data_IF_237532494045
#
_entry.id   IF_237532494045
#
_cell.length_a   1.000
_cell.length_b   1.000
_cell.length_c   1.000
_cell.angle_alpha   90.00
_cell.angle_beta   90.00
_cell.angle_gamma   90.00
#
_symmetry.space_group_name_H-M   'P 1'
#
loop_
_entity.id
_entity.type
_entity.pdbx_description
1 polymer ?
#
# COMPACT_ATOMS: atom_id res chain seq x y z
N UNK A 1 16.43 -21.30 14.81
CA UNK A 1 15.31 -20.70 15.23
C UNK A 1 15.23 -19.34 14.90
N UNK A 2 15.52 -18.19 14.02
CA UNK A 2 15.34 -17.04 13.68
C UNK A 2 14.07 -16.06 13.71
N UNK A 3 13.94 -15.23 15.21
CA UNK A 3 13.26 -14.24 14.61
C UNK A 3 14.12 -13.21 15.80
N UNK A 4 14.22 -11.96 15.19
CA UNK A 4 14.21 -10.51 15.86
C UNK A 4 14.86 -9.61 14.85
N UNK A 5 14.35 -8.26 14.96
CA UNK A 5 14.55 -7.27 14.17
C UNK A 5 15.44 -6.74 15.11
N UNK A 6 16.48 -6.09 14.32
CA UNK A 6 17.52 -5.81 14.78
C UNK A 6 17.61 -4.40 15.50
N UNK A 7 17.85 -4.50 16.93
CA UNK A 7 17.51 -2.82 17.92
C UNK A 7 19.14 -2.12 16.67
N UNK A 8 18.69 -0.98 16.56
CA UNK A 8 19.59 -0.10 16.45
C UNK A 8 21.38 0.03 16.71
N UNK A 9 21.32 -0.76 18.00
CA UNK A 9 22.54 -1.44 18.92
C UNK A 9 23.35 -2.81 17.84
N UNK A 10 22.61 -3.73 17.30
CA UNK A 10 23.12 -4.39 17.14
C UNK A 10 23.61 -4.03 15.59
N UNK A 11 23.31 -3.60 15.17
CA UNK A 11 23.58 -2.92 13.70
C UNK A 11 24.45 -1.55 13.52
N UNK A 12 24.55 -1.06 14.87
CA UNK A 12 26.09 -0.27 15.52
C UNK A 12 26.89 -0.92 15.62
N UNK A 13 27.21 -2.13 16.28
CA UNK A 13 27.76 -2.84 16.66
C UNK A 13 29.07 -3.74 15.09
N UNK A 14 27.71 -4.12 14.25
CA UNK A 14 28.35 -4.72 13.09
C UNK A 14 28.66 -3.53 12.47
N UNK A 15 28.82 -2.14 12.46
CA UNK A 15 29.38 -1.44 11.94
C UNK A 15 29.99 -0.40 12.32
N UNK A 16 30.45 -1.11 13.76
CA UNK A 16 31.19 -0.26 14.48
C UNK A 16 30.77 1.28 14.72
N UNK A 17 29.70 1.67 14.58
CA UNK A 17 29.24 2.77 14.59
C UNK A 17 28.63 2.98 16.45
N UNK A 18 28.28 4.33 16.92
CA UNK A 18 27.32 4.25 18.00
C UNK A 18 25.56 4.38 17.44
N UNK A 19 25.28 3.92 18.67
CA UNK A 19 23.27 3.52 18.56
C UNK A 19 22.69 4.99 17.70
N UNK A 20 23.59 6.20 17.84
CA UNK A 20 22.93 7.55 18.02
C UNK A 20 22.74 7.33 16.40
N UNK A 21 24.19 6.87 15.56
CA UNK A 21 24.71 7.44 14.44
C UNK A 21 24.02 6.46 13.12
N UNK A 22 23.81 5.13 13.86
CA UNK A 22 22.88 4.27 13.21
C UNK A 22 21.33 4.73 13.06
N UNK A 23 21.05 5.11 13.93
CA UNK A 23 19.49 5.75 14.10
C UNK A 23 19.39 7.06 13.80
N UNK A 24 20.34 7.42 12.88
CA UNK A 24 20.50 8.88 11.82
C UNK A 24 20.75 8.61 11.03
N UNK A 25 21.26 7.54 10.44
CA UNK A 25 21.90 7.31 8.83
C UNK A 25 20.42 6.49 8.60
N UNK A 26 20.30 5.40 9.06
CA UNK A 26 18.71 5.05 8.94
C UNK A 26 17.62 5.72 8.53
N UNK A 27 17.61 6.46 9.29
CA UNK A 27 16.23 7.28 9.27
C UNK A 27 16.40 8.30 7.86
N UNK A 28 17.98 8.69 7.96
CA UNK A 28 17.78 9.75 6.48
C UNK A 28 18.45 8.88 5.26
N UNK A 29 18.50 7.54 5.34
CA UNK A 29 18.04 6.71 4.23
C UNK A 29 16.80 6.46 3.95
N UNK A 30 15.67 6.25 4.59
CA UNK A 30 14.36 6.24 4.61
C UNK A 30 13.87 7.27 4.30
N UNK A 31 14.38 8.54 4.76
CA UNK A 31 14.06 9.85 4.31
C UNK A 31 14.17 10.34 2.68
N UNK A 32 15.78 9.88 2.62
CA UNK A 32 15.85 9.78 0.50
C UNK A 32 15.36 8.83 -0.13
N UNK A 33 15.06 7.69 0.35
CA UNK A 33 14.06 6.43 -0.54
C UNK A 33 12.89 7.19 -0.60
N UNK A 34 12.21 7.66 0.38
CA UNK A 34 10.63 8.05 0.90
C UNK A 34 10.28 8.93 -0.28
N UNK A 35 11.89 9.83 -0.24
CA UNK A 35 12.10 11.20 -1.58
C UNK A 35 11.97 10.48 -3.10
N UNK A 36 12.84 9.29 -3.17
CA UNK A 36 12.64 8.57 -4.67
C UNK A 36 11.47 8.09 -4.91
N UNK A 37 10.41 7.57 -3.92
CA UNK A 37 8.88 7.06 -4.39
C UNK A 37 8.16 7.86 -5.50
N UNK A 38 7.59 7.20 -6.08
CA UNK A 38 6.94 7.62 -7.49
C UNK A 38 5.69 8.81 -6.84
N UNK A 39 5.46 9.53 -7.30
CA UNK A 39 4.05 10.20 -7.22
C UNK A 39 3.14 9.57 -8.19
N UNK A 40 1.33 9.31 -7.38
CA UNK A 40 0.51 8.48 -7.70
C UNK A 40 0.54 9.19 -9.55
N UNK A 41 -0.03 10.15 -9.94
CA UNK A 41 0.29 10.79 -11.40
C UNK A 41 1.03 9.95 -12.15
N UNK A 42 2.71 10.55 -11.94
CA UNK A 42 4.14 9.79 -12.46
C UNK A 42 3.93 8.54 -12.44
N UNK A 43 3.00 7.41 -11.64
CA UNK A 43 3.35 6.15 -11.50
C UNK A 43 2.22 5.81 -12.76
N UNK A 44 1.19 6.46 -12.36
CA UNK A 44 -0.24 6.31 -13.28
C UNK A 44 0.35 6.23 -14.79
N UNK A 45 0.71 7.38 -15.01
CA UNK A 45 1.26 8.27 -16.77
C UNK A 45 2.57 6.74 -17.07
N UNK A 46 3.03 6.51 -16.08
CA UNK A 46 4.14 5.43 -16.64
C UNK A 46 3.69 4.30 -17.33
N UNK A 47 2.63 3.70 -15.94
CA UNK A 47 1.36 2.65 -16.70
C UNK A 47 1.11 2.64 -17.82
N UNK A 48 0.46 3.64 -18.40
CA UNK A 48 -0.32 4.00 -19.45
C UNK A 48 0.91 3.53 -20.58
N UNK A 49 2.10 4.39 -20.32
CA UNK A 49 2.77 4.77 -21.65
C UNK A 49 3.62 3.22 -21.86
N UNK A 50 3.62 1.86 -20.40
CA UNK A 50 3.98 0.80 -20.70
C UNK A 50 2.36 -0.06 -21.30
N UNK A 51 1.52 0.82 -21.48
CA UNK A 51 0.43 -0.24 -22.40
C UNK A 51 0.10 -0.63 -21.10
N UNK A 52 -0.57 -0.86 -19.63
CA UNK A 52 -1.25 -1.55 -19.04
C UNK A 52 -2.77 -1.86 -19.36
N UNK A 53 -3.20 -2.59 -19.52
CA UNK A 53 -4.72 -2.78 -19.16
C UNK A 53 -5.34 -2.08 -18.58
N UNK A 54 -4.94 -2.54 -17.14
CA UNK A 54 -5.46 -1.84 -15.83
C UNK A 54 -4.41 -2.07 -14.38
N UNK A 55 -4.45 -1.37 -13.45
CA UNK A 55 -3.86 -1.48 -12.42
C UNK A 55 -4.68 -1.71 -11.04
N UNK A 56 -3.95 -2.40 -10.21
CA UNK A 56 -5.08 -2.98 -8.76
C UNK A 56 -4.91 -1.88 -7.86
N UNK A 57 -6.17 -1.55 -7.72
CA UNK A 57 -5.95 -0.73 -6.26
C UNK A 57 -6.63 -1.59 -4.75
N UNK A 58 -5.23 -1.35 -3.73
CA UNK A 58 -5.96 -1.82 -3.01
C UNK A 58 -5.01 -1.27 -1.33
N UNK A 59 -6.20 -1.38 -0.47
CA UNK A 59 -6.31 -0.43 0.71
C UNK A 59 -5.71 -1.56 1.84
N UNK A 60 -4.65 -1.24 2.98
CA UNK A 60 -4.00 -2.17 3.49
C UNK A 60 -3.38 -1.54 4.66
N UNK A 61 -3.75 -2.34 6.15
CA UNK A 61 -3.42 -2.06 7.51
C UNK A 61 -2.25 -2.86 7.72
N UNK A 62 -1.59 -1.44 7.65
CA UNK A 62 0.17 -1.54 8.88
C UNK A 62 -0.19 -1.58 10.51
N UNK A 63 -0.02 -2.82 11.11
CA UNK A 63 -0.38 -2.30 12.48
C UNK A 63 0.66 -1.29 13.32
N UNK A 64 0.32 -0.94 14.04
CA UNK A 64 1.46 0.14 14.99
C UNK A 64 0.92 -0.12 16.18
N UNK A 65 1.57 0.69 17.07
CA UNK A 65 1.70 0.59 18.39
C UNK A 65 0.56 0.90 19.04
N UNK A 66 -0.24 1.00 20.48
CA UNK A 66 -1.62 1.58 20.64
C UNK A 66 -1.32 2.85 20.88
N UNK A 67 -1.30 4.13 20.65
CA UNK A 67 -1.14 5.38 21.51
C UNK A 67 -2.15 5.66 22.63
N UNK A 68 -2.28 6.46 23.38
CA UNK A 68 -2.97 6.42 24.36
C UNK A 68 -4.02 7.33 24.13
N UNK A 69 -4.11 8.32 23.11
CA UNK A 69 -5.40 8.89 22.34
C UNK A 69 -5.47 9.12 20.84
N UNK A 70 -6.54 7.51 21.06
CA UNK A 70 -6.27 7.40 19.45
C UNK A 70 -7.28 6.52 18.85
N UNK A 71 -8.62 6.50 19.13
CA UNK A 71 -9.47 6.12 17.92
C UNK A 71 -9.53 6.38 16.81
N UNK A 72 -8.95 7.32 16.16
CA UNK A 72 -8.52 7.72 14.70
C UNK A 72 -8.03 6.30 13.91
N UNK A 73 -6.77 5.80 14.74
CA UNK A 73 -6.36 4.67 14.48
C UNK A 73 -6.56 3.57 14.59
N UNK A 74 -7.37 2.93 15.41
CA UNK A 74 -8.18 1.89 15.38
C UNK A 74 -9.03 1.61 14.62
N UNK A 75 -8.75 0.67 13.59
CA UNK A 75 -9.60 -0.19 12.83
C UNK A 75 -10.80 -0.78 13.05
N UNK A 76 -12.07 -0.36 13.49
CA UNK A 76 -12.98 -1.47 13.48
C UNK A 76 -13.11 -2.75 12.85
N UNK A 77 -12.92 -2.47 11.81
CA UNK A 77 -12.80 -4.41 10.48
C UNK A 77 -11.76 -4.75 11.11
N UNK A 78 -10.84 -4.59 11.47
CA UNK A 78 -9.26 -5.21 11.89
C UNK A 78 -9.37 -5.47 13.73
N UNK A 79 -9.75 -4.75 14.21
CA UNK A 79 -10.08 -4.85 15.86
C UNK A 79 -8.42 -4.20 16.30
N UNK A 80 -7.80 -3.64 15.29
CA UNK A 80 -6.21 -2.92 15.89
C UNK A 80 -6.33 -2.11 15.58
N UNK A 81 -5.25 -1.17 15.84
CA UNK A 81 -4.38 0.04 15.51
C UNK A 81 -3.91 -0.33 14.49
N UNK A 82 -3.95 1.20 13.64
CA UNK A 82 -2.82 0.83 12.61
C UNK A 82 -2.76 2.43 11.60
N UNK A 83 -2.06 2.09 10.56
CA UNK A 83 -2.17 3.39 9.34
C UNK A 83 -2.38 2.65 8.19
N UNK A 84 -3.67 3.09 7.80
CA UNK A 84 -3.98 2.94 6.57
C UNK A 84 -3.08 3.20 5.31
N UNK A 85 -2.77 2.85 4.45
CA UNK A 85 -2.07 2.89 3.24
C UNK A 85 -2.44 2.27 1.57
N UNK A 86 -2.62 3.24 0.89
CA UNK A 86 -2.88 2.94 -0.15
C UNK A 86 -2.10 2.42 -1.65
N UNK A 87 -2.65 1.42 -1.89
CA UNK A 87 -1.18 0.55 -3.03
C UNK A 87 -2.44 1.04 -4.13
N UNK A 88 -1.01 0.45 -5.43
CA UNK A 88 -1.30 0.38 -6.65
C UNK A 88 -0.20 -0.41 -7.25
N UNK A 89 -0.92 -1.58 -7.80
CA UNK A 89 0.00 -2.38 -8.39
C UNK A 89 -0.21 -2.64 -10.28
N UNK A 90 0.52 -3.41 -11.26
CA UNK A 90 0.26 -3.55 -12.21
C UNK A 90 -0.25 -5.01 -12.24
N UNK A 91 -0.65 -5.55 -13.38
CA UNK A 91 -1.64 -7.29 -13.13
C UNK A 91 -0.64 -7.90 -13.02
N UNK A 92 1.18 -8.33 -12.95
CA UNK A 92 1.81 -9.25 -12.89
C UNK A 92 1.88 -9.20 -11.18
N UNK A 93 1.83 -7.88 -10.48
CA UNK A 93 2.01 -7.30 -9.04
C UNK A 93 3.51 -6.91 -8.90
N UNK A 94 3.36 -6.04 -9.48
CA UNK A 94 4.31 -5.19 -9.27
C UNK A 94 3.83 -3.91 -8.56
N UNK A 95 4.32 -3.47 -7.54
CA UNK A 95 3.82 -2.63 -6.70
C UNK A 95 3.93 -0.73 -7.50
N UNK A 96 3.34 0.10 -7.79
CA UNK A 96 3.64 1.02 -8.68
C UNK A 96 3.82 2.45 -7.91
N UNK A 97 2.89 2.14 -7.00
CA UNK A 97 3.13 3.45 -6.21
C UNK A 97 1.90 3.02 -4.75
N UNK A 98 2.65 3.64 -3.42
CA UNK A 98 1.82 3.65 -2.00
C UNK A 98 1.79 5.34 -1.88
N UNK A 99 0.81 5.10 -1.69
CA UNK A 99 0.51 6.21 -0.20
C UNK A 99 1.29 6.90 0.53
N UNK A 100 0.76 7.98 1.06
CA UNK A 100 1.33 8.40 2.38
C UNK A 100 0.35 7.48 3.44
N UNK A 101 0.45 7.95 5.36
CA UNK A 101 -0.32 6.92 5.80
C UNK A 101 -1.45 8.10 5.57
N UNK A 102 -2.56 7.00 6.47
CA UNK A 102 -3.68 7.78 6.76
C UNK A 102 -4.62 7.10 7.92
N UNK A 103 -4.93 7.55 8.73
CA UNK A 103 -5.36 6.71 9.80
C UNK A 103 -5.90 5.30 9.57
N UNK A 104 -5.71 4.41 10.79
CA UNK A 104 -6.42 3.11 10.18
C UNK A 104 -8.14 2.94 10.29
N UNK A 105 -8.56 3.82 11.07
CA UNK A 105 -10.03 3.97 11.02
C UNK A 105 -10.40 4.71 9.44
N UNK A 106 -9.57 5.10 8.63
CA UNK A 106 -9.86 5.85 7.20
C UNK A 106 -10.59 4.73 6.42
N UNK A 107 -11.98 4.65 5.76
CA UNK A 107 -12.51 3.82 4.69
C UNK A 107 -11.86 3.47 4.05
N UNK A 108 -11.53 2.64 2.54
CA UNK A 108 -10.79 2.99 1.69
C UNK A 108 -11.47 3.81 0.73
N UNK A 109 -12.35 4.18 0.77
CA UNK A 109 -13.19 5.04 -0.65
C UNK A 109 -12.69 6.42 -0.15
N UNK A 110 -12.62 7.03 1.07
CA UNK A 110 -12.21 8.00 1.62
C UNK A 110 -10.50 8.28 1.40
N UNK A 111 -9.85 7.10 1.84
CA UNK A 111 -8.44 7.07 1.39
C UNK A 111 -7.99 7.36 -0.24
N UNK A 112 -8.95 6.71 -1.09
CA UNK A 112 -8.86 7.10 -2.59
C UNK A 112 -9.56 8.47 -2.62
N UNK A 113 -10.14 9.00 -2.42
CA UNK A 113 -10.58 10.34 -2.25
C UNK A 113 -9.76 11.14 -1.86
N UNK A 114 -8.92 11.25 -1.05
CA UNK A 114 -7.57 12.02 -0.30
C UNK A 114 -6.74 12.34 -0.54
N UNK A 115 -6.55 11.29 -1.50
CA UNK A 115 -5.60 10.67 -2.70
C UNK A 115 -5.28 11.13 -3.91
N UNK A 116 -6.70 11.38 -4.24
CA UNK A 116 -7.66 11.73 -5.86
C UNK A 116 -7.00 10.53 -6.58
N UNK A 117 -7.38 9.89 -6.10
CA UNK A 117 -7.03 8.35 -7.23
C UNK A 117 -7.86 8.20 -8.45
N UNK A 118 -9.38 8.46 -8.68
CA UNK A 118 -9.82 8.56 -9.81
C UNK A 118 -9.73 9.41 -10.36
N UNK A 119 -9.55 11.11 -9.90
CA UNK A 119 -8.92 11.86 -10.84
C UNK A 119 -7.84 11.47 -11.91
N UNK A 120 -6.61 11.07 -10.99
CA UNK A 120 -5.61 11.03 -11.73
C UNK A 120 -5.49 9.38 -12.49
N UNK A 121 -6.63 8.53 -12.32
CA UNK A 121 -7.08 7.13 -13.41
C UNK A 121 -7.53 7.87 -14.60
N UNK A 122 -8.36 8.93 -14.20
CA UNK A 122 -9.54 10.19 -15.47
C UNK A 122 -8.18 10.65 -16.52
N UNK A 123 -7.33 11.07 -15.79
CA UNK A 123 -5.99 11.69 -16.50
C UNK A 123 -5.46 10.98 -17.37
N UNK A 124 -5.39 9.42 -16.97
CA UNK A 124 -4.55 8.42 -17.91
C UNK A 124 -5.24 7.64 -18.70
N UNK A 125 -6.59 7.95 -18.28
CA UNK A 125 -7.79 6.80 -19.60
C UNK A 125 -7.51 5.06 -18.90
N UNK A 126 -6.70 4.88 -17.48
CA UNK A 126 -6.52 3.77 -16.84
C UNK A 126 -7.92 3.22 -16.33
N UNK A 127 -7.99 1.84 -16.17
CA UNK A 127 -9.17 1.37 -15.32
C UNK A 127 -8.22 0.54 -14.10
N UNK A 128 -8.72 1.07 -13.03
CA UNK A 128 -8.41 0.16 -11.46
C UNK A 128 -9.58 -0.91 -11.42
N UNK A 129 -8.45 -1.93 -10.64
CA UNK A 129 -9.30 -3.03 -10.01
C UNK A 129 -9.72 -3.11 -8.67
N UNK A 130 -10.83 -2.50 -8.28
CA UNK A 130 -10.70 -2.48 -6.62
C UNK A 130 -11.70 -3.81 -5.90
N UNK A 131 -11.24 -3.87 -4.40
CA UNK A 131 -11.79 -4.50 -3.82
C UNK A 131 -13.59 -4.36 -3.44
N UNK A 132 -14.68 -4.74 -2.46
CA UNK A 132 -15.42 -4.45 -2.59
C UNK A 132 -15.79 -3.20 -1.59
N UNK A 133 -14.43 -2.70 -0.85
CA UNK A 133 -14.27 -1.21 0.27
C UNK A 133 -14.09 -0.20 -0.87
N UNK A 134 -13.98 -0.31 -2.23
CA UNK A 134 -13.81 0.68 -3.08
C UNK A 134 -15.44 0.69 -3.91
N UNK A 135 -16.29 0.43 -3.20
CA UNK A 135 -17.30 0.17 -4.09
C UNK A 135 -18.47 1.26 -4.02
N UNK A 136 -18.67 2.19 -4.75
CA UNK A 136 -19.64 3.49 -5.20
C UNK A 136 -18.73 4.56 -5.08
N UNK A 137 -17.25 4.39 -5.03
CA UNK A 137 -15.95 5.55 -5.01
C UNK A 137 -16.25 5.57 -6.76
N UNK A 138 -16.06 5.43 -7.85
CA UNK A 138 -16.66 6.01 -9.26
C UNK A 138 -17.88 5.84 -9.36
N UNK A 139 -18.80 6.90 -9.14
CA UNK A 139 -20.14 6.56 -9.47
C UNK A 139 -20.49 5.84 -11.22
N UNK A 140 -19.69 6.51 -11.82
CA UNK A 140 -19.53 6.01 -13.10
C UNK A 140 -19.35 4.45 -13.72
N UNK A 141 -18.54 4.10 -12.62
CA UNK A 141 -17.97 2.79 -12.74
C UNK A 141 -17.02 2.33 -13.90
N UNK A 142 -16.61 3.79 -14.57
CA UNK A 142 -15.96 3.73 -15.84
C UNK A 142 -14.16 3.46 -15.56
N UNK A 143 -13.66 3.82 -14.46
CA UNK A 143 -12.31 3.78 -14.09
C UNK A 143 -12.23 3.00 -13.12
N UNK A 144 -13.09 2.71 -11.62
CA UNK A 144 -13.16 1.63 -10.96
C UNK A 144 -13.68 0.57 -10.68
N UNK A 145 -13.60 -0.55 -11.49
CA UNK A 145 -14.30 -1.62 -10.98
C UNK A 145 -14.27 -2.66 -10.29
N UNK A 146 -15.12 -2.97 -9.08
CA UNK A 146 -15.57 -3.51 -8.16
C UNK A 146 -16.60 -4.48 -8.33
N UNK A 147 -16.71 -6.01 -7.46
CA UNK A 147 -17.14 -7.22 -7.83
C UNK A 147 -18.69 -6.50 -7.38
N UNK A 148 -19.17 -7.54 -7.68
CA UNK A 148 -21.03 -6.94 -7.84
C UNK A 148 -21.36 -7.48 -6.15
N UNK A 149 -22.06 -6.57 -6.00
CA UNK A 149 -22.25 -6.55 -4.34
C UNK A 149 -24.35 -7.35 -3.76
N UNK A 150 -24.58 -8.14 -3.34
CA UNK A 150 -25.71 -9.03 -3.47
C UNK A 150 -25.62 -10.78 -3.06
N UNK A 151 -26.95 -11.08 -2.54
CA UNK A 151 -26.81 -12.70 -2.36
C UNK A 151 -27.86 -12.75 -3.27
N UNK A 152 -27.79 -13.85 -4.05
CA UNK A 152 -28.49 -15.11 -5.26
C UNK A 152 -27.94 -13.83 -6.29
N UNK A 153 -27.03 -13.92 -6.27
CA UNK A 153 -26.48 -13.55 -7.63
C UNK A 153 -26.55 -14.28 -9.41
N UNK A 154 -27.22 -13.63 -10.36
CA UNK A 154 -27.22 -14.77 -11.51
C UNK A 154 -25.42 -15.27 -11.58
N UNK A 155 -26.21 -16.62 -12.35
CA UNK A 155 -24.43 -17.26 -12.41
C UNK A 155 -23.36 -16.12 -12.99
N UNK A 156 -23.83 -15.10 -14.36
CA UNK A 156 -23.13 -14.38 -15.23
C UNK A 156 -22.43 -13.41 -13.86
N UNK A 157 -23.02 -12.67 -13.04
CA UNK A 157 -22.17 -12.04 -11.87
C UNK A 157 -21.24 -12.54 -11.18
N UNK A 158 -21.49 -13.55 -10.84
CA UNK A 158 -20.51 -14.91 -10.16
C UNK A 158 -19.49 -14.94 -11.50
N UNK A 159 -19.32 -15.27 -12.45
CA UNK A 159 -18.50 -15.43 -13.43
C UNK A 159 -17.45 -14.10 -13.44
N UNK A 160 -18.84 -12.94 -13.38
CA UNK A 160 -17.24 -12.04 -13.32
C UNK A 160 -16.80 -11.10 -12.12
N UNK A 161 -17.69 -12.22 -11.28
CA UNK A 161 -16.43 -12.19 -9.32
C UNK A 161 -15.39 -12.89 -9.30
N UNK A 162 -15.90 -14.19 -10.00
CA UNK A 162 -14.49 -15.28 -10.07
C UNK A 162 -13.20 -14.50 -11.02
N UNK A 163 -13.70 -14.31 -12.32
CA UNK A 163 -12.41 -13.57 -13.19
C UNK A 163 -12.09 -12.12 -12.37
N UNK A 164 -13.02 -11.21 -11.97
CA UNK A 164 -12.47 -9.99 -11.03
C UNK A 164 -11.54 -10.44 -10.22
N UNK A 165 -11.82 -11.35 -9.06
CA UNK A 165 -10.71 -11.96 -8.13
C UNK A 165 -9.29 -12.51 -8.92
N UNK A 166 -9.51 -13.45 -9.65
CA UNK A 166 -8.53 -13.71 -10.08
C UNK A 166 -7.60 -12.38 -10.91
N UNK A 167 -8.05 -11.91 -11.46
CA UNK A 167 -7.38 -10.33 -11.97
C UNK A 167 -6.83 -9.97 -10.70
N UNK A 168 -7.42 -9.77 -9.63
CA UNK A 168 -6.90 -8.72 -8.38
C UNK A 168 -6.11 -9.68 -7.87
N UNK A 169 -5.83 -11.17 -7.79
CA UNK A 169 -4.69 -11.80 -6.87
C UNK A 169 -3.28 -11.38 -7.53
N UNK A 170 -3.04 -10.80 -8.06
CA UNK A 170 -1.72 -10.13 -8.43
C UNK A 170 -1.46 -9.02 -7.21
N UNK A 171 -2.02 -7.74 -6.76
CA UNK A 171 -2.29 -6.96 -6.35
C UNK A 171 -2.40 -6.69 -4.93
N UNK A 172 -3.13 -8.68 -4.21
CA UNK A 172 -3.10 -8.79 -3.04
C UNK A 172 -1.55 -10.05 -2.50
N UNK A 173 -1.22 -10.45 -3.58
CA UNK A 173 0.55 -10.61 -3.81
C UNK A 173 1.25 -9.42 -3.48
N UNK A 174 1.33 -8.07 -3.90
CA UNK A 174 1.72 -7.47 -3.52
C UNK A 174 1.84 -6.71 -2.42
N UNK A 175 0.69 -6.80 -2.13
CA UNK A 175 0.10 -6.68 -0.82
C UNK A 175 0.93 -7.39 0.19
N UNK A 176 0.63 -8.60 0.18
CA UNK A 176 1.89 -9.81 1.22
C UNK A 176 3.14 -9.40 1.32
N UNK A 177 3.53 -9.02 -0.08
CA UNK A 177 5.21 -9.05 -0.35
C UNK A 177 5.50 -7.50 0.65
N UNK A 178 4.68 -6.74 0.46
CA UNK A 178 4.84 -5.36 1.14
C UNK A 178 4.84 -5.58 3.05
N UNK A 179 3.66 -6.48 3.31
CA UNK A 179 4.05 -7.26 4.80
C UNK A 179 4.88 -8.25 4.93
N UNK A 180 5.64 -8.80 4.51
CA UNK A 180 6.50 -9.62 4.72
C UNK A 180 7.85 -8.93 5.14
N UNK A 181 8.11 -7.90 5.08
CA UNK A 181 8.82 -7.13 6.05
C UNK A 181 8.38 -6.86 7.35
N UNK A 182 9.23 -7.02 7.99
CA UNK A 182 9.37 -7.46 9.42
C UNK A 182 9.33 -5.87 10.21
N UNK A 183 9.45 -5.17 9.99
CA UNK A 183 9.61 -3.50 9.99
C UNK A 183 8.14 -3.03 10.11
N UNK A 184 6.82 -3.62 9.02
CA UNK A 184 5.38 -3.19 9.02
C UNK A 184 4.43 -4.31 9.77
N UNK A 185 5.54 -5.34 10.26
CA UNK A 185 4.23 -6.49 10.76
C UNK A 185 3.89 -5.67 12.09
N UNK A 186 4.52 -4.48 12.39
CA UNK A 186 4.18 -4.10 13.84
C UNK A 186 5.30 -2.80 14.39
N UNK A 187 5.01 -1.45 13.41
CA UNK A 187 5.51 -0.42 13.32
C UNK A 187 5.95 0.44 15.31
N UNK A 188 6.83 0.37 15.39
CA UNK A 188 7.31 1.00 16.84
C UNK A 188 7.81 1.73 16.79
N UNK A 189 7.41 2.79 16.15
CA UNK A 189 7.61 4.47 15.85
C UNK A 189 5.75 5.60 15.86
N UNK A 190 6.75 6.68 15.76
CA UNK A 190 5.75 7.61 15.69
C UNK A 190 4.75 7.57 14.86
N UNK A 191 3.48 7.37 14.81
CA UNK A 191 2.60 7.05 13.85
C UNK A 191 2.49 8.64 12.40
N UNK A 192 2.84 9.30 12.79
CA UNK A 192 3.59 10.59 11.88
C UNK A 192 4.81 10.50 11.32
N UNK A 193 5.48 9.16 11.45
CA UNK A 193 6.64 8.98 10.55
C UNK A 193 6.04 7.15 10.24
N UNK A 194 5.15 6.34 10.36
CA UNK A 194 4.51 5.61 10.57
C UNK A 194 4.49 5.02 8.64
N UNK A 195 4.28 6.04 7.48
CA UNK A 195 4.08 6.07 6.54
C UNK A 195 5.43 5.77 5.52
N UNK A 196 6.20 6.20 6.20
CA UNK A 196 7.44 6.59 5.11
C UNK A 196 8.51 5.21 4.59
N UNK A 197 8.42 3.86 6.01
CA UNK A 197 8.82 2.75 5.89
C UNK A 197 8.38 2.15 4.43
N UNK A 198 6.96 2.45 4.13
CA UNK A 198 6.57 1.60 3.38
C UNK A 198 6.67 1.88 1.89
N UNK A 199 6.78 3.61 1.87
CA UNK A 199 7.79 4.27 0.62
C UNK A 199 8.86 3.80 0.47
N UNK A 200 9.09 3.73 1.53
CA UNK A 200 10.80 3.25 0.96
C UNK A 200 10.79 2.24 0.75
N UNK A 201 10.70 0.73 0.94
CA UNK A 201 10.13 -0.52 1.20
C UNK A 201 9.87 -0.75 -0.31
N UNK A 202 8.47 0.22 -0.61
CA UNK A 202 8.72 0.02 -2.15
C UNK A 202 9.41 0.61 -3.44
N UNK A 203 10.08 1.41 -3.33
CA UNK A 203 11.26 1.79 -3.73
C UNK A 203 12.59 0.88 -3.71
N UNK A 204 12.71 -0.20 -2.60
CA UNK A 204 14.25 -1.20 -2.91
C UNK A 204 13.38 -2.36 -3.40
N UNK A 205 11.91 -2.24 -3.50
CA UNK A 205 11.73 -3.58 -3.91
C UNK A 205 11.38 -3.63 -5.46
N UNK A 206 11.01 -2.45 -5.88
CA UNK A 206 11.38 -1.86 -7.11
C UNK A 206 12.81 -2.24 -8.37
N UNK A 207 13.81 -1.80 -7.07
CA UNK A 207 15.34 -1.71 -7.63
C UNK A 207 15.04 -3.48 -7.34
N UNK A 208 15.39 -4.01 -6.58
CA UNK A 208 15.74 -5.35 -6.76
C UNK A 208 14.85 -6.13 -7.69
N UNK A 209 13.34 -5.58 -8.15
CA UNK A 209 13.10 -6.48 -9.58
C UNK A 209 13.57 -5.83 -10.82
N UNK A 210 14.44 -4.63 -10.79
CA UNK A 210 14.34 -4.20 -12.21
C UNK A 210 16.36 -4.46 -12.15
N UNK A 211 16.74 -4.76 -10.89
CA UNK A 211 18.39 -4.94 -11.23
C UNK A 211 19.01 -6.30 -11.12
N UNK A 212 17.66 -7.19 -10.87
CA UNK A 212 17.80 -8.85 -11.12
C UNK A 212 18.06 -9.29 -12.73
#
# INVERSE_FOLDING_TARGET
>A
MPAQGEPFAEVGAGFEVSTATCWRYVNETVGLLTARAPKLRAALRKAQREGMAYVIIDGTLIPIDRIAADRPYYSGKHKLHGINVQVIASPDGTILWVSGQLPGSTHDTAAARIWQILAALRDTGLIALGDKGYHGYDQTGHHVITPYKGRNKPESQKEANRAHARLRGPGERANAQLKTWRILRKLRCCPRRAGRPAKAIHVLQNYEVTAG
#
